data_IF_746490178171
#
_entry.id   IF_746490178171
#
_cell.length_a   1.000
_cell.length_b   1.000
_cell.length_c   1.000
_cell.angle_alpha   90.00
_cell.angle_beta   90.00
_cell.angle_gamma   90.00
#
_symmetry.space_group_name_H-M   'P 1'
#
loop_
_entity.id
_entity.type
_entity.pdbx_description
1 polymer ?
#
# COMPACT_ATOMS: atom_id res chain seq x y z
N UNK A 1 52.04 44.48 2.20
CA UNK A 1 52.71 43.66 2.95
C UNK A 1 51.55 43.78 3.74
N UNK A 2 50.78 43.07 4.34
CA UNK A 2 50.00 42.33 5.68
C UNK A 2 49.26 41.07 5.22
N UNK A 3 49.93 39.91 5.99
CA UNK A 3 49.11 38.49 5.47
C UNK A 3 47.90 38.33 6.62
N UNK A 4 46.67 38.20 6.42
CA UNK A 4 45.83 38.01 7.15
C UNK A 4 45.61 36.67 7.11
N UNK A 5 45.85 35.89 8.83
CA UNK A 5 45.56 34.91 8.77
C UNK A 5 44.09 34.21 8.97
N UNK A 6 43.93 33.34 8.06
CA UNK A 6 42.79 31.85 8.53
C UNK A 6 42.75 31.42 9.31
N UNK A 7 42.14 31.43 10.22
CA UNK A 7 42.07 30.44 11.38
C UNK A 7 40.78 29.15 11.24
N UNK A 8 41.42 28.48 11.23
CA UNK A 8 40.66 27.06 11.43
C UNK A 8 39.53 27.09 12.14
N UNK A 9 38.58 26.35 11.60
CA UNK A 9 37.50 26.10 12.04
C UNK A 9 36.49 24.78 11.38
N UNK A 10 37.66 23.88 11.34
CA UNK A 10 37.21 22.40 10.72
C UNK A 10 37.90 21.77 12.68
N UNK A 11 37.48 21.99 13.54
CA UNK A 11 37.77 20.85 15.05
C UNK A 11 36.57 20.49 15.39
N UNK A 12 35.34 20.88 15.34
CA UNK A 12 33.99 20.76 16.37
C UNK A 12 33.51 19.16 15.34
N UNK A 13 33.55 18.89 14.27
CA UNK A 13 32.86 17.86 13.35
C UNK A 13 33.18 16.35 13.97
N UNK A 14 34.32 16.60 13.96
CA UNK A 14 35.46 15.54 13.58
C UNK A 14 35.42 14.44 15.71
N UNK A 15 34.58 15.39 16.28
CA UNK A 15 34.58 14.79 17.89
C UNK A 15 33.13 14.22 17.98
N UNK A 16 32.12 14.57 17.22
CA UNK A 16 30.72 14.68 17.31
C UNK A 16 30.25 12.82 16.88
N UNK A 17 31.31 12.82 15.55
CA UNK A 17 30.45 11.41 14.65
C UNK A 17 31.05 10.00 15.73
N UNK A 18 32.11 9.93 16.59
CA UNK A 18 32.50 8.71 16.71
C UNK A 18 32.00 8.50 18.46
N UNK A 19 31.23 10.03 19.23
CA UNK A 19 29.84 9.86 20.58
C UNK A 19 29.27 9.18 20.18
N UNK A 20 28.65 9.98 18.31
CA UNK A 20 27.07 9.59 18.85
C UNK A 20 27.18 7.39 17.67
N UNK A 21 28.78 6.92 17.46
CA UNK A 21 28.68 5.94 16.69
C UNK A 21 28.56 5.25 18.69
N UNK A 22 29.36 5.65 19.22
CA UNK A 22 29.55 4.99 20.40
C UNK A 22 27.86 4.87 21.51
N UNK A 23 27.53 5.83 21.28
CA UNK A 23 25.88 6.03 21.72
C UNK A 23 25.17 4.96 21.60
N UNK A 24 25.26 5.13 19.65
CA UNK A 24 24.38 3.93 19.02
C UNK A 24 25.03 2.67 19.46
N UNK A 25 25.75 2.59 19.20
CA UNK A 25 27.10 1.36 19.43
C UNK A 25 26.43 0.62 21.55
N UNK A 26 26.19 1.87 22.34
CA UNK A 26 25.58 1.36 23.60
C UNK A 26 23.98 0.94 23.56
N UNK A 27 23.48 1.65 23.01
CA UNK A 27 22.04 1.46 22.52
C UNK A 27 21.88 0.20 22.17
N UNK A 28 22.62 -0.20 21.12
CA UNK A 28 22.29 -2.05 20.18
C UNK A 28 23.21 -2.65 21.20
N UNK A 29 23.56 -2.45 22.17
CA UNK A 29 24.10 -3.58 23.64
C UNK A 29 23.39 -3.87 24.50
N UNK A 30 21.99 -3.19 24.68
CA UNK A 30 21.32 -3.51 25.81
C UNK A 30 20.06 -4.18 25.31
N UNK A 31 19.84 -5.27 24.76
CA UNK A 31 19.23 -6.08 24.32
C UNK A 31 18.32 -6.89 25.09
N UNK A 32 17.14 -6.24 25.59
CA UNK A 32 16.34 -7.26 26.40
C UNK A 32 15.27 -7.88 25.42
N UNK A 33 14.93 -9.17 26.13
CA UNK A 33 14.31 -9.85 25.59
C UNK A 33 12.86 -9.30 24.84
N UNK A 34 12.56 -9.08 23.41
CA UNK A 34 11.40 -8.67 22.38
C UNK A 34 10.36 -8.86 22.98
N UNK A 35 9.26 -8.17 23.07
CA UNK A 35 7.84 -8.85 22.83
C UNK A 35 6.83 -8.16 22.28
N UNK A 36 5.95 -8.93 21.28
CA UNK A 36 5.03 -8.14 20.55
C UNK A 36 4.11 -6.82 20.69
N UNK A 37 3.82 -6.11 19.53
CA UNK A 37 2.90 -5.13 19.46
C UNK A 37 1.44 -5.68 20.43
N UNK A 38 0.70 -4.22 20.69
CA UNK A 38 0.11 -3.97 21.91
C UNK A 38 -1.04 -4.96 21.85
N UNK A 39 -1.78 -4.97 21.03
CA UNK A 39 -3.12 -5.16 20.74
C UNK A 39 -3.76 -6.48 21.00
N UNK A 40 -3.35 -7.60 20.23
CA UNK A 40 -3.25 -9.05 20.19
C UNK A 40 -2.28 -9.65 21.09
N UNK A 41 -1.15 -9.04 20.87
CA UNK A 41 -0.01 -9.66 22.25
C UNK A 41 -0.64 -9.54 23.42
N UNK A 42 -0.76 -8.37 23.78
CA UNK A 42 -1.58 -8.53 24.96
C UNK A 42 -2.28 -9.20 25.49
N UNK A 43 -3.39 -9.59 24.31
CA UNK A 43 -4.65 -10.05 25.11
C UNK A 43 -3.61 -11.80 25.11
N UNK A 44 -3.54 -12.15 24.00
CA UNK A 44 -3.01 -13.50 24.08
C UNK A 44 -1.16 -13.85 25.06
N UNK A 45 -0.84 -12.54 25.41
CA UNK A 45 0.64 -13.09 25.73
C UNK A 45 1.39 -13.73 25.16
N UNK A 46 1.82 -13.07 23.48
CA UNK A 46 2.32 -13.48 22.34
C UNK A 46 3.22 -12.56 22.16
N UNK A 47 4.71 -12.91 21.86
CA UNK A 47 5.67 -12.07 20.97
C UNK A 47 5.01 -11.38 19.61
N UNK A 48 6.48 -10.51 19.21
CA UNK A 48 5.52 -10.38 17.76
C UNK A 48 6.40 -11.94 16.55
N UNK A 49 7.43 -11.72 17.06
CA UNK A 49 8.26 -13.05 16.17
C UNK A 49 6.97 -13.91 16.53
N UNK A 50 6.27 -14.63 17.12
CA UNK A 50 4.99 -15.36 16.70
C UNK A 50 3.68 -15.65 15.80
N UNK A 51 3.57 -13.89 15.20
CA UNK A 51 3.00 -13.79 14.06
C UNK A 51 3.73 -13.38 13.01
N UNK A 52 4.49 -12.93 13.11
CA UNK A 52 5.27 -11.84 12.21
C UNK A 52 6.97 -12.52 11.73
N UNK A 53 7.24 -12.90 10.33
CA UNK A 53 8.72 -12.92 10.40
C UNK A 53 9.82 -11.41 10.56
N UNK A 54 9.04 -10.70 9.67
CA UNK A 54 9.62 -9.38 10.19
C UNK A 54 8.36 -8.36 10.18
N UNK A 55 7.94 -7.62 10.74
CA UNK A 55 6.60 -6.51 10.94
C UNK A 55 6.71 -5.57 9.92
N UNK A 56 5.80 -5.57 9.01
CA UNK A 56 4.42 -5.98 9.27
C UNK A 56 3.90 -7.40 8.25
N UNK A 57 4.68 -8.15 7.80
CA UNK A 57 4.69 -9.08 7.28
C UNK A 57 4.52 -10.40 8.11
N UNK A 58 3.34 -11.37 8.05
CA UNK A 58 2.90 -12.33 8.78
C UNK A 58 3.35 -13.60 7.79
N UNK A 59 4.31 -14.38 9.14
CA UNK A 59 4.50 -15.77 9.08
C UNK A 59 3.60 -16.66 8.98
N UNK A 60 3.12 -17.78 8.88
CA UNK A 60 2.32 -18.77 8.97
C UNK A 60 1.25 -18.71 10.11
N UNK A 61 1.80 -18.62 10.99
CA UNK A 61 0.79 -18.39 12.45
C UNK A 61 -0.29 -17.00 12.37
N UNK A 62 0.52 -16.26 12.42
CA UNK A 62 -0.18 -14.35 11.68
C UNK A 62 -1.05 -14.80 10.98
N UNK A 63 -0.84 -15.26 9.75
CA UNK A 63 -1.80 -15.41 8.93
C UNK A 63 -2.96 -16.54 9.45
N UNK A 64 -2.57 -17.46 9.90
CA UNK A 64 -4.08 -18.15 10.56
C UNK A 64 -4.90 -17.52 11.49
N UNK A 65 -4.21 -16.79 12.73
CA UNK A 65 -4.43 -15.82 13.66
C UNK A 65 -5.59 -14.65 12.75
N UNK A 66 -5.35 -14.46 11.78
CA UNK A 66 -6.28 -13.39 11.01
C UNK A 66 -7.20 -13.96 10.49
N UNK A 67 -7.10 -15.35 9.43
CA UNK A 67 -7.93 -15.87 8.88
C UNK A 67 -9.35 -16.67 9.43
N UNK A 68 -9.06 -17.04 10.65
CA UNK A 68 -9.64 -16.86 12.01
C UNK A 68 -10.34 -16.17 12.76
N UNK A 69 -10.19 -15.01 12.21
CA UNK A 69 -10.86 -13.34 12.54
C UNK A 69 -10.33 -12.89 14.12
N UNK A 70 -9.45 -13.41 14.26
CA UNK A 70 -8.11 -12.52 15.48
C UNK A 70 -8.37 -13.62 16.51
N UNK A 71 -8.65 -14.75 16.29
CA UNK A 71 -8.96 -16.07 17.31
C UNK A 71 -8.00 -16.97 17.18
N UNK A 72 -7.33 -17.44 18.70
CA UNK A 72 -6.33 -19.08 18.40
C UNK A 72 -7.24 -20.36 18.50
N UNK A 73 -8.78 -20.15 18.03
CA UNK A 73 -9.87 -21.03 18.60
C UNK A 73 -9.46 -22.07 19.46
N UNK A 74 -8.92 -21.49 20.77
CA UNK A 74 -8.93 -22.32 22.16
C UNK A 74 -9.67 -21.28 23.14
N UNK A 75 -9.68 -21.35 24.81
CA UNK A 75 -10.10 -20.70 25.57
C UNK A 75 -9.68 -19.21 25.91
N UNK A 76 -8.91 -18.74 25.40
CA UNK A 76 -8.24 -17.43 25.42
C UNK A 76 -9.17 -16.58 24.59
N UNK A 77 -9.92 -17.01 23.66
CA UNK A 77 -10.68 -16.40 22.46
C UNK A 77 -12.27 -15.86 23.33
N UNK A 78 -11.46 -14.99 24.83
CA UNK A 78 -12.75 -14.06 25.51
C UNK A 78 -13.32 -13.19 24.47
N UNK A 79 -14.44 -12.60 23.94
CA UNK A 79 -14.62 -11.47 24.21
C UNK A 79 -13.94 -10.14 24.17
N UNK A 80 -13.91 -9.11 23.74
CA UNK A 80 -13.00 -7.78 24.08
C UNK A 80 -13.62 -7.55 25.87
N UNK A 81 -14.60 -7.14 25.75
CA UNK A 81 -15.59 -6.79 27.14
C UNK A 81 -15.88 -7.66 28.08
N UNK A 82 -15.04 -9.04 28.06
CA UNK A 82 -15.18 -10.08 29.15
C UNK A 82 -13.88 -9.41 30.29
N UNK A 83 -12.89 -8.71 29.73
CA UNK A 83 -11.60 -7.96 30.21
C UNK A 83 -11.48 -7.23 30.30
N UNK A 84 -12.23 -6.56 31.00
CA UNK A 84 -12.52 -4.56 31.53
C UNK A 84 -10.63 -3.98 31.36
N UNK A 85 -9.88 -4.53 32.31
CA UNK A 85 -8.56 -4.46 32.34
C UNK A 85 -7.78 -4.34 30.57
N UNK A 86 -8.57 -5.00 29.96
CA UNK A 86 -7.76 -4.90 28.20
C UNK A 86 -9.02 -4.48 27.10
N UNK A 87 -8.03 -3.72 26.97
CA UNK A 87 -8.93 -2.70 25.27
C UNK A 87 -7.63 -2.73 24.53
N UNK A 88 -8.24 -3.73 23.19
CA UNK A 88 -7.35 -3.78 22.24
C UNK A 88 -6.86 -2.76 21.26
N UNK A 89 -6.47 -1.46 21.86
CA UNK A 89 -6.08 -0.93 21.06
C UNK A 89 -4.57 -0.76 20.94
N UNK A 90 -4.13 0.48 19.75
CA UNK A 90 -2.62 0.29 19.15
C UNK A 90 -2.77 1.63 18.52
N UNK A 91 -1.81 2.35 18.84
CA UNK A 91 -1.58 3.64 18.76
C UNK A 91 -0.16 3.48 17.47
N UNK A 92 -0.25 3.95 15.93
CA UNK A 92 0.91 3.36 15.21
C UNK A 92 1.14 4.96 14.73
N UNK A 93 2.56 5.58 14.58
CA UNK A 93 3.05 6.66 14.19
C UNK A 93 4.11 6.56 13.17
N UNK A 94 4.40 6.98 12.36
CA UNK A 94 5.89 6.57 11.24
C UNK A 94 6.38 8.40 11.17
N UNK A 95 6.68 8.84 12.22
CA UNK A 95 7.81 10.02 11.58
C UNK A 95 9.16 9.89 10.80
N UNK A 96 9.19 10.50 10.04
CA UNK A 96 10.82 10.49 9.00
C UNK A 96 11.05 11.37 8.65
N UNK A 97 12.49 11.68 8.26
CA UNK A 97 12.76 12.61 7.36
C UNK A 97 12.83 11.98 5.79
N UNK A 98 12.79 13.22 4.75
CA UNK A 98 12.60 12.33 3.53
C UNK A 98 13.89 13.51 2.58
N UNK A 99 14.35 13.06 2.12
CA UNK A 99 14.49 13.92 0.76
C UNK A 99 14.33 13.11 -0.97
N UNK A 100 14.03 13.72 -1.77
CA UNK A 100 13.30 13.37 -2.51
C UNK A 100 13.80 14.46 -3.67
N UNK A 101 14.14 14.07 -5.01
CA UNK A 101 14.50 14.46 -6.36
C UNK A 101 14.10 14.14 -7.55
N UNK A 102 13.81 14.60 -7.93
CA UNK A 102 12.86 14.85 -9.78
C UNK A 102 13.42 15.23 -10.46
N UNK A 103 14.04 15.04 -11.45
CA UNK A 103 14.67 15.54 -12.42
C UNK A 103 13.98 16.50 -13.37
N UNK A 104 12.93 16.28 -13.25
CA UNK A 104 12.07 17.27 -14.34
C UNK A 104 11.11 17.56 -13.81
N UNK A 105 10.52 18.46 -12.72
CA UNK A 105 9.80 19.60 -12.72
C UNK A 105 9.44 20.69 -13.42
N UNK A 106 8.41 20.81 -13.65
CA UNK A 106 7.34 22.12 -14.20
C UNK A 106 7.94 23.41 -13.02
N UNK A 107 8.21 24.62 -13.55
CA UNK A 107 8.76 25.46 -12.93
C UNK A 107 7.64 26.82 -13.86
N UNK A 108 7.29 27.90 -12.88
CA UNK A 108 6.22 28.25 -13.51
C UNK A 108 6.43 29.68 -14.02
N UNK A 109 7.97 29.64 -14.23
CA UNK A 109 8.19 30.96 -14.85
C UNK A 109 8.70 30.79 -15.95
N UNK A 110 8.95 29.84 -17.08
CA UNK A 110 9.01 29.98 -18.26
C UNK A 110 9.00 29.09 -18.96
N UNK A 111 8.89 29.68 -20.84
CA UNK A 111 8.79 29.02 -21.83
C UNK A 111 9.77 27.61 -22.03
N UNK A 112 10.95 27.38 -21.10
CA UNK A 112 11.40 26.50 -21.00
C UNK A 112 11.55 25.58 -19.84
N UNK A 113 11.20 25.41 -19.18
CA UNK A 113 10.05 25.22 -17.57
C UNK A 113 9.92 24.03 -16.77
N UNK A 114 10.92 23.01 -17.49
CA UNK A 114 11.39 21.95 -16.36
C UNK A 114 12.94 22.48 -16.10
N UNK A 115 13.08 21.57 -14.42
CA UNK A 115 14.42 21.88 -13.56
C UNK A 115 14.34 20.16 -12.87
N UNK A 116 15.18 20.09 -12.33
CA UNK A 116 15.94 18.91 -10.91
C UNK A 116 15.38 19.73 -10.48
N UNK A 117 14.28 19.41 -9.22
CA UNK A 117 14.07 19.63 -8.23
C UNK A 117 14.24 18.78 -7.29
N UNK A 118 14.17 19.25 -5.86
CA UNK A 118 14.76 18.45 -5.10
C UNK A 118 13.93 19.41 -3.37
N UNK A 119 13.30 18.92 -2.98
CA UNK A 119 12.85 18.71 -1.33
C UNK A 119 13.41 17.66 -0.37
N UNK A 120 13.12 18.51 1.10
CA UNK A 120 13.08 17.65 1.91
C UNK A 120 12.99 18.45 3.12
N UNK A 121 12.36 17.30 3.88
CA UNK A 121 11.74 18.20 5.06
C UNK A 121 11.69 16.51 6.41
N UNK A 122 10.85 17.21 7.21
CA UNK A 122 10.27 15.86 8.01
C UNK A 122 8.77 15.90 7.99
N UNK A 123 8.30 14.93 8.21
CA UNK A 123 6.97 14.33 7.66
C UNK A 123 6.53 13.79 8.60
N UNK A 124 5.19 13.60 9.10
CA UNK A 124 4.93 12.03 9.73
C UNK A 124 3.17 11.43 9.00
N UNK A 125 3.75 10.21 8.58
CA UNK A 125 3.02 9.59 7.47
C UNK A 125 1.14 9.22 8.28
N UNK A 126 0.88 10.22 9.30
CA UNK A 126 -0.09 9.78 10.04
C UNK A 126 -0.63 9.41 11.03
N UNK A 127 -1.13 9.44 11.68
CA UNK A 127 -1.29 8.49 13.32
C UNK A 127 -2.50 7.28 12.88
N UNK A 128 -2.92 5.77 13.15
CA UNK A 128 -3.45 5.26 13.18
C UNK A 128 -3.91 4.85 14.99
N UNK A 129 -5.07 4.44 14.74
CA UNK A 129 -5.57 4.01 15.74
C UNK A 129 -6.22 2.51 15.89
N UNK A 130 -5.35 1.81 15.88
CA UNK A 130 -5.55 0.16 15.72
C UNK A 130 -6.77 -0.90 16.87
N UNK A 131 -8.04 -0.64 16.37
CA UNK A 131 -8.38 -1.50 17.63
C UNK A 131 -9.04 -2.88 16.64
N UNK A 132 -9.02 -3.90 17.22
CA UNK A 132 -9.82 -5.27 16.35
C UNK A 132 -10.04 -6.61 17.88
N UNK A 133 -10.58 -7.30 17.57
CA UNK A 133 -10.92 -8.49 18.30
C UNK A 133 -11.87 -8.97 18.22
N UNK A 134 -12.33 -9.94 18.95
CA UNK A 134 -13.89 -10.54 19.21
C UNK A 134 -14.76 -10.43 20.32
N UNK A 135 -15.69 -9.74 19.03
CA UNK A 135 -17.23 -9.07 20.12
C UNK A 135 -17.87 -10.29 20.89
N UNK A 136 -18.04 -11.04 20.03
CA UNK A 136 -18.56 -13.24 20.08
C UNK A 136 -17.74 -13.98 19.70
N UNK A 137 -18.19 -15.74 20.13
CA UNK A 137 -17.43 -16.60 19.37
C UNK A 137 -17.87 -16.08 17.66
N UNK A 138 -16.87 -16.37 16.87
CA UNK A 138 -17.28 -16.20 15.59
C UNK A 138 -17.66 -15.55 15.43
N UNK A 139 -17.68 -13.70 16.12
CA UNK A 139 -17.87 -12.50 15.23
C UNK A 139 -17.00 -11.59 15.92
N UNK A 140 -16.11 -10.86 15.31
CA UNK A 140 -15.25 -10.22 15.16
C UNK A 140 -15.00 -8.90 14.40
N UNK A 141 -13.93 -7.91 14.62
CA UNK A 141 -14.23 -6.71 14.00
C UNK A 141 -12.91 -6.05 14.15
N UNK A 142 -12.14 -5.12 12.88
CA UNK A 142 -11.27 -4.39 12.94
C UNK A 142 -11.89 -2.74 12.30
N UNK A 143 -11.21 -1.88 13.33
CA UNK A 143 -11.66 -0.77 13.23
C UNK A 143 -10.40 0.42 12.97
N UNK A 144 -9.57 0.94 12.18
CA UNK A 144 -8.62 1.81 12.08
C UNK A 144 -8.89 3.02 11.74
N UNK A 145 -9.61 3.68 12.38
CA UNK A 145 -9.24 5.25 12.15
C UNK A 145 -8.09 5.96 12.17
N UNK A 146 -7.71 6.78 11.07
CA UNK A 146 -6.50 7.21 10.63
C UNK A 146 -6.22 8.89 10.56
N UNK A 147 -5.48 9.79 11.07
CA UNK A 147 -5.42 11.06 11.12
C UNK A 147 -4.20 11.02 10.02
N UNK A 148 -4.55 12.33 9.02
CA UNK A 148 -3.24 12.47 8.19
C UNK A 148 -2.29 13.61 8.88
N UNK A 149 -1.35 13.92 8.21
CA UNK A 149 -0.82 15.13 8.73
C UNK A 149 -0.95 16.36 9.41
N UNK A 150 -2.29 16.53 8.16
CA UNK A 150 -3.03 17.68 8.59
C UNK A 150 -3.61 17.90 9.84
N UNK A 151 -4.17 16.38 9.97
CA UNK A 151 -5.16 16.20 11.74
C UNK A 151 -6.68 15.98 10.80
N UNK A 152 -6.65 16.07 9.54
CA UNK A 152 -7.73 15.22 9.14
C UNK A 152 -8.13 13.57 9.49
N UNK A 153 -9.18 12.90 10.02
CA UNK A 153 -9.42 11.78 10.22
C UNK A 153 -10.54 10.89 8.74
N UNK A 154 -10.15 10.25 8.77
CA UNK A 154 -10.57 9.01 7.85
C UNK A 154 -10.51 7.48 8.80
N UNK A 155 -11.25 6.38 8.08
CA UNK A 155 -11.60 5.54 7.99
C UNK A 155 -10.95 4.79 6.94
N UNK A 156 -9.44 3.79 7.45
CA UNK A 156 -8.37 3.26 6.48
C UNK A 156 -9.49 1.47 6.44
N UNK A 157 -9.80 1.20 7.84
CA UNK A 157 -10.67 0.18 7.56
C UNK A 157 -11.60 0.29 8.69
N UNK A 158 -12.75 -0.29 8.72
CA UNK A 158 -14.37 -0.61 9.19
C UNK A 158 -14.76 -1.84 8.64
N UNK A 159 -14.70 -2.94 9.58
CA UNK A 159 -15.44 -3.93 9.19
C UNK A 159 -15.44 -4.79 10.12
N UNK A 160 -16.69 -5.51 9.97
CA UNK A 160 -16.96 -6.89 11.11
C UNK A 160 -17.23 -7.93 10.52
N UNK A 161 -16.98 -9.15 11.11
CA UNK A 161 -16.33 -10.63 10.61
C UNK A 161 -17.32 -11.56 11.22
N UNK A 162 -18.00 -12.49 10.61
CA UNK A 162 -18.64 -13.84 10.94
C UNK A 162 -17.70 -14.80 10.53
N UNK A 163 -17.13 -15.63 11.29
CA UNK A 163 -16.17 -16.37 11.12
C UNK A 163 -16.56 -17.81 11.46
N UNK A 164 -16.20 -19.15 10.65
CA UNK A 164 -16.15 -19.86 10.46
C UNK A 164 -17.68 -20.23 11.25
N UNK A 165 -18.47 -19.89 10.26
CA UNK A 165 -20.28 -19.87 9.95
C UNK A 165 -20.16 -21.73 9.73
N UNK A 166 -21.64 -21.90 10.43
CA UNK A 166 -21.55 -23.57 10.87
C UNK A 166 -20.59 -24.30 11.29
N UNK A 167 -19.69 -24.11 11.72
CA UNK A 167 -18.15 -24.58 11.90
C UNK A 167 -17.67 -25.21 11.15
N UNK A 168 -17.64 -24.15 9.85
CA UNK A 168 -16.70 -24.41 8.75
C UNK A 168 -15.81 -23.59 8.43
N UNK A 169 -14.20 -24.11 8.48
CA UNK A 169 -13.32 -22.69 7.99
C UNK A 169 -13.55 -22.40 6.17
N UNK A 170 -14.73 -22.94 5.79
CA UNK A 170 -14.98 -22.15 4.55
C UNK A 170 -15.97 -20.60 4.05
N UNK A 171 -16.74 -20.61 5.72
CA UNK A 171 -17.52 -19.69 5.68
C UNK A 171 -16.96 -18.95 6.40
N UNK A 172 -16.63 -17.70 6.03
CA UNK A 172 -16.35 -16.60 7.01
C UNK A 172 -16.60 -15.26 6.24
N UNK A 173 -17.45 -14.52 6.74
CA UNK A 173 -17.78 -13.09 5.97
C UNK A 173 -17.33 -11.95 6.19
N UNK A 174 -17.04 -11.15 5.19
CA UNK A 174 -16.67 -9.38 5.95
C UNK A 174 -16.77 -8.85 5.35
N UNK A 175 -17.88 -7.91 6.37
CA UNK A 175 -18.50 -6.58 5.47
C UNK A 175 -17.91 -5.20 6.27
N UNK A 176 -17.77 -4.28 5.36
CA UNK A 176 -17.65 -2.90 5.85
C UNK A 176 -16.44 -2.27 4.60
N UNK A 177 -16.05 -1.59 5.15
CA UNK A 177 -14.71 -1.08 4.67
C UNK A 177 -13.20 -2.03 5.09
N UNK A 178 -12.53 -2.65 4.02
CA UNK A 178 -11.39 -3.65 4.28
C UNK A 178 -10.70 -3.86 3.44
N UNK A 179 -9.30 -4.10 3.66
CA UNK A 179 -8.18 -5.23 2.62
C UNK A 179 -9.03 -5.86 2.22
N UNK A 180 -8.71 -6.48 0.79
CA UNK A 180 -9.14 -7.65 0.33
C UNK A 180 -8.25 -8.80 0.38
N UNK A 181 -8.63 -10.00 0.47
CA UNK A 181 -7.94 -11.11 1.07
C UNK A 181 -7.31 -11.63 -0.09
N UNK A 182 -5.81 -10.83 -0.01
CA UNK A 182 -5.00 -11.77 -0.87
C UNK A 182 -4.24 -11.64 0.04
N UNK A 183 -2.95 -13.35 -0.51
CA UNK A 183 -1.76 -13.34 0.64
C UNK A 183 -1.08 -12.75 0.40
N UNK A 184 -0.50 -11.74 -0.97
CA UNK A 184 0.17 -10.53 -0.96
C UNK A 184 -0.65 -9.48 -0.67
N UNK A 185 0.03 -8.90 0.11
CA UNK A 185 -0.62 -6.96 0.50
C UNK A 185 0.17 -6.30 0.69
N UNK A 186 0.20 -4.92 0.22
CA UNK A 186 0.64 -3.75 0.15
C UNK A 186 0.97 -3.25 1.91
N UNK A 187 -0.59 -3.72 2.80
CA UNK A 187 -0.20 -3.62 3.88
C UNK A 187 0.53 -4.31 4.84
N UNK A 188 1.04 -5.70 3.87
CA UNK A 188 2.25 -6.30 4.56
C UNK A 188 3.76 -6.38 4.25
N UNK A 189 3.99 -5.75 2.91
CA UNK A 189 5.39 -5.89 2.35
C UNK A 189 5.97 -4.40 3.23
N UNK A 190 7.12 -4.97 3.28
CA UNK A 190 7.84 -4.04 3.87
C UNK A 190 8.42 -2.53 3.53
N UNK A 191 8.29 -2.33 2.15
CA UNK A 191 8.38 -1.01 1.43
C UNK A 191 7.80 -0.23 2.22
N UNK A 192 8.07 1.40 1.90
CA UNK A 192 6.98 2.46 2.42
C UNK A 192 7.68 3.55 1.91
N UNK A 193 8.55 3.47 0.89
CA UNK A 193 9.05 5.06 0.12
C UNK A 193 7.52 5.75 -0.56
N UNK A 194 7.82 6.54 0.03
CA UNK A 194 6.70 8.19 -0.29
C UNK A 194 7.34 8.55 -2.05
N UNK A 195 7.82 8.40 -2.39
CA UNK A 195 8.52 8.92 -3.79
C UNK A 195 7.61 8.49 -4.76
N UNK A 196 6.26 7.72 -4.81
CA UNK A 196 5.49 7.03 -5.55
C UNK A 196 6.15 6.45 -6.55
N UNK A 197 7.28 5.19 -5.45
CA UNK A 197 7.72 3.81 -6.00
C UNK A 197 7.33 2.61 -5.18
N UNK A 198 6.83 2.66 -4.10
CA UNK A 198 6.48 1.75 -3.45
C UNK A 198 5.00 2.18 -3.84
N UNK A 199 4.23 0.11 -4.18
CA UNK A 199 3.31 0.17 -4.12
C UNK A 199 2.80 0.33 -5.49
N UNK A 200 3.41 0.72 -6.33
CA UNK A 200 3.31 1.64 -7.86
C UNK A 200 2.34 0.18 -7.89
N UNK A 201 2.37 -0.70 -8.36
CA UNK A 201 1.55 -2.01 -9.30
C UNK A 201 0.13 -2.24 -8.24
N UNK A 202 0.02 -2.40 -6.82
CA UNK A 202 -0.93 -1.68 -5.99
C UNK A 202 -2.04 -0.72 -6.59
N UNK A 203 -1.45 0.55 -6.50
CA UNK A 203 -2.08 1.40 -6.64
C UNK A 203 -2.20 1.93 -8.00
N UNK A 204 -1.47 1.24 -9.53
CA UNK A 204 -1.60 1.26 -10.80
C UNK A 204 -2.92 2.01 -11.01
N UNK A 205 -3.22 2.89 -11.96
CA UNK A 205 -4.56 3.66 -12.44
C UNK A 205 -3.78 4.47 -13.53
N UNK A 206 -3.68 4.00 -14.91
CA UNK A 206 -3.08 4.71 -15.75
C UNK A 206 -3.92 5.94 -16.27
N UNK A 207 -5.12 5.92 -15.57
CA UNK A 207 -6.28 6.99 -15.94
C UNK A 207 -7.18 6.99 -15.47
N UNK A 208 -7.44 8.63 -14.71
CA UNK A 208 -8.39 9.00 -13.98
C UNK A 208 -7.82 9.22 -12.24
N UNK A 209 -8.70 9.32 -11.53
CA UNK A 209 -8.21 9.51 -9.66
C UNK A 209 -8.33 8.28 -9.39
N UNK A 210 -6.96 8.40 -9.14
CA UNK A 210 -7.03 6.66 -7.70
C UNK A 210 -8.27 6.27 -6.95
N UNK A 211 -8.82 7.27 -6.65
CA UNK A 211 -10.19 6.98 -5.57
C UNK A 211 -11.27 6.02 -6.13
N UNK A 212 -11.54 6.08 -7.11
CA UNK A 212 -12.29 5.90 -8.17
C UNK A 212 -12.37 4.31 -8.51
N UNK A 213 -11.55 3.47 -8.36
CA UNK A 213 -11.80 2.18 -9.15
C UNK A 213 -10.38 1.27 -9.22
N UNK A 214 -10.10 0.25 -9.40
CA UNK A 214 -9.08 -0.76 -9.70
C UNK A 214 -8.38 -0.80 -8.81
N UNK A 215 -8.05 -0.29 -7.99
CA UNK A 215 -6.61 -0.26 -6.74
C UNK A 215 -6.99 -1.37 -6.26
N UNK A 216 -6.00 -2.50 -6.54
CA UNK A 216 -5.91 -3.72 -5.51
C UNK A 216 -5.14 -3.74 -3.81
N UNK A 217 -4.62 -2.61 -3.81
CA UNK A 217 -3.94 -1.87 -2.82
C UNK A 217 -4.47 -1.81 -1.78
N UNK A 218 -5.79 -0.76 -1.48
CA UNK A 218 -6.82 0.21 -1.39
C UNK A 218 -7.65 -0.59 -0.33
N UNK A 219 -8.53 0.12 0.77
CA UNK A 219 -9.47 -1.20 1.30
C UNK A 219 -10.98 -0.51 0.61
N UNK A 220 -11.28 -1.51 0.14
CA UNK A 220 -12.78 -1.91 -0.25
C UNK A 220 -14.09 -1.51 0.77
N UNK A 221 -14.99 -1.19 0.25
CA UNK A 221 -16.26 -1.07 0.99
C UNK A 221 -17.16 -1.70 0.06
N UNK A 222 -17.81 -3.38 0.57
CA UNK A 222 -18.13 -4.01 -0.06
C UNK A 222 -18.21 -5.60 1.49
N UNK A 223 -18.50 -6.51 0.93
CA UNK A 223 -18.45 -7.54 1.26
C UNK A 223 -17.89 -8.63 0.93
N UNK A 224 -16.94 -9.41 1.24
CA UNK A 224 -16.16 -10.67 1.07
C UNK A 224 -16.51 -11.61 1.52
N UNK A 225 -16.56 -13.06 1.05
CA UNK A 225 -16.42 -14.36 1.27
C UNK A 225 -14.71 -14.75 1.58
N UNK A 226 -14.74 -15.48 2.69
CA UNK A 226 -13.17 -16.05 2.75
C UNK A 226 -13.65 -17.21 3.11
N UNK A 227 -12.59 -18.45 2.70
CA UNK A 227 -12.88 -19.68 2.76
C UNK A 227 -11.22 -20.10 3.00
N UNK A 228 -10.52 -20.87 4.01
CA UNK A 228 -9.47 -21.93 3.94
C UNK A 228 -9.70 -22.98 4.34
N UNK A 229 -9.04 -24.06 3.80
CA UNK A 229 -8.84 -25.57 4.24
C UNK A 229 -8.38 -25.87 5.76
N UNK A 230 -8.60 -26.48 6.43
CA UNK A 230 -8.33 -26.46 7.39
C UNK A 230 -6.48 -27.14 8.34
N UNK A 231 -6.08 -27.17 7.00
CA UNK A 231 -4.64 -27.38 7.61
C UNK A 231 -4.04 -25.92 6.56
N UNK A 232 -5.47 -24.84 6.61
CA UNK A 232 -4.64 -23.54 5.39
C UNK A 232 -3.51 -23.35 4.57
N UNK A 233 -3.80 -25.00 3.83
CA UNK A 233 -3.52 -24.61 2.55
C UNK A 233 -3.77 -24.29 1.38
N UNK A 234 -5.15 -24.31 1.07
CA UNK A 234 -6.12 -24.04 0.05
C UNK A 234 -6.70 -22.49 0.95
N UNK A 235 -6.79 -21.32 -0.26
CA UNK A 235 -7.36 -19.97 0.33
C UNK A 235 -8.53 -19.83 -0.99
N UNK A 236 -9.04 -19.46 -0.86
CA UNK A 236 -10.53 -18.72 -2.06
C UNK A 236 -11.00 -17.78 -1.02
N UNK A 237 -10.93 -16.72 -2.02
CA UNK A 237 -11.61 -15.37 -2.15
C UNK A 237 -12.94 -15.00 -3.12
N UNK A 238 -13.68 -14.25 -2.55
CA UNK A 238 -14.54 -13.68 -3.62
C UNK A 238 -15.61 -12.56 -2.80
N UNK A 239 -15.60 -11.41 -3.22
CA UNK A 239 -15.96 -9.96 -3.07
C UNK A 239 -16.51 -9.06 -3.84
N UNK A 240 -17.35 -8.56 -3.30
CA UNK A 240 -18.42 -7.89 -3.97
C UNK A 240 -18.07 -6.11 -3.59
N UNK A 241 -17.68 -5.11 -4.20
CA UNK A 241 -17.61 -3.69 -3.80
C UNK A 241 -18.02 -2.32 -4.32
N UNK A 242 -17.81 -1.68 -4.05
CA UNK A 242 -18.52 -0.82 -4.77
C UNK A 242 -16.87 0.17 -5.61
N UNK A 243 -16.83 0.63 -6.55
CA UNK A 243 -16.10 0.95 -7.62
C UNK A 243 -16.00 2.29 -7.11
N UNK A 244 -16.69 3.06 -6.61
CA UNK A 244 -16.79 4.50 -6.00
C UNK A 244 -16.29 4.76 -4.77
N UNK A 245 -15.43 4.31 -3.56
CA UNK A 245 -14.82 4.36 -2.58
C UNK A 245 -16.29 4.65 -1.57
N UNK A 246 -17.61 4.13 -2.18
CA UNK A 246 -18.61 4.17 -1.10
C UNK A 246 -19.57 5.49 -1.51
N UNK A 247 -19.11 5.97 -2.43
CA UNK A 247 -19.93 6.86 -3.01
C UNK A 247 -21.45 6.37 -3.60
N UNK A 248 -22.57 6.39 -3.48
CA UNK A 248 -23.78 6.02 -3.64
C UNK A 248 -24.76 6.90 -5.08
N UNK A 249 -23.72 8.02 -5.06
CA UNK A 249 -24.40 8.95 -6.15
C UNK A 249 -24.45 8.68 -7.52
N UNK A 250 -24.76 7.64 -7.63
CA UNK A 250 -24.42 7.18 -9.29
C UNK A 250 -25.80 7.62 -9.94
N UNK A 251 -25.08 8.54 -11.09
CA UNK A 251 -25.73 9.34 -12.04
C UNK A 251 -26.62 8.50 -12.92
N UNK A 252 -28.12 8.58 -13.29
CA UNK A 252 -28.99 8.30 -13.94
C UNK A 252 -29.38 6.69 -14.16
N UNK A 253 -28.89 5.57 -12.88
CA UNK A 253 -29.23 4.56 -12.23
C UNK A 253 -27.92 3.79 -12.83
N UNK A 254 -26.84 4.80 -13.33
CA UNK A 254 -25.59 3.54 -13.77
C UNK A 254 -25.13 3.15 -12.66
N UNK A 255 -24.83 1.91 -12.92
CA UNK A 255 -23.82 1.04 -11.70
C UNK A 255 -22.80 0.88 -10.93
N UNK A 256 -22.07 0.75 -10.13
CA UNK A 256 -20.20 1.05 -9.58
C UNK A 256 -20.23 0.01 -8.72
N UNK A 257 -20.55 -1.13 -9.37
CA UNK A 257 -19.74 -2.42 -8.72
C UNK A 257 -18.89 -2.98 -8.93
N UNK A 258 -17.59 -3.76 -8.43
CA UNK A 258 -16.23 -4.56 -8.29
C UNK A 258 -16.87 -5.45 -8.36
N UNK A 259 -16.46 -7.05 -8.73
CA UNK A 259 -16.57 -8.04 -8.02
C UNK A 259 -14.86 -8.70 -8.31
N UNK A 260 -14.35 -8.87 -7.06
CA UNK A 260 -13.07 -9.65 -7.30
C UNK A 260 -12.66 -11.09 -6.64
N UNK A 261 -12.39 -12.25 -7.39
CA UNK A 261 -11.60 -13.58 -6.68
C UNK A 261 -10.00 -13.63 -6.71
N UNK A 262 -9.90 -14.27 -5.21
CA UNK A 262 -8.78 -14.70 -5.12
C UNK A 262 -8.53 -16.22 -5.01
N UNK A 263 -7.52 -17.10 -5.75
CA UNK A 263 -7.37 -18.33 -4.50
C UNK A 263 -6.01 -18.83 -4.89
N UNK A 264 -5.40 -19.40 -3.69
CA UNK A 264 -3.83 -19.56 -3.61
C UNK A 264 -3.92 -21.13 -2.85
N UNK A 265 -2.55 -21.58 -3.03
CA UNK A 265 -2.12 -23.29 -2.26
C UNK A 265 -0.79 -23.18 -2.06
N UNK A 266 -0.93 -23.48 -0.81
CA UNK A 266 0.46 -23.51 -0.01
C UNK A 266 0.96 -25.00 -0.53
N UNK A 267 2.35 -25.46 -0.74
CA UNK A 267 2.80 -27.03 -0.28
C UNK A 267 4.31 -26.90 0.39
N UNK A 268 4.61 -27.87 1.04
CA UNK A 268 5.69 -27.51 1.77
C UNK A 268 6.43 -27.94 0.69
N UNK A 269 8.04 -27.45 0.65
CA UNK A 269 9.45 -28.01 -0.31
C UNK A 269 10.41 -28.04 0.69
N UNK A 270 10.23 -29.13 1.97
CA UNK A 270 11.52 -29.36 2.79
C UNK A 270 12.19 -28.61 3.70
N UNK A 271 13.50 -28.90 3.74
CA UNK A 271 14.38 -28.22 4.20
C UNK A 271 13.88 -26.23 3.76
N UNK A 272 13.30 -26.14 2.59
CA UNK A 272 13.32 -24.82 1.90
C UNK A 272 12.21 -23.67 2.69
N UNK A 273 11.23 -24.43 3.25
CA UNK A 273 9.65 -24.02 3.67
C UNK A 273 8.76 -24.41 2.96
N UNK A 274 7.90 -23.20 3.59
CA UNK A 274 6.34 -23.62 2.51
C UNK A 274 6.18 -22.25 1.68
N UNK A 275 6.10 -23.34 0.77
CA UNK A 275 5.84 -21.88 -0.75
C UNK A 275 4.25 -21.86 -0.70
N UNK A 276 4.27 -20.39 -1.30
CA UNK A 276 2.15 -20.53 -2.28
C UNK A 276 2.63 -19.62 -2.87
N UNK A 277 1.59 -20.18 -3.58
CA UNK A 277 1.00 -19.67 -5.22
C UNK A 277 -0.19 -19.44 -5.52
N UNK A 278 -0.60 -18.49 -5.83
CA UNK A 278 -2.06 -17.83 -6.46
C UNK A 278 -2.37 -16.95 -7.58
N UNK A 279 -3.43 -16.56 -7.09
CA UNK A 279 -3.93 -15.98 -8.62
C UNK A 279 -4.94 -14.78 -8.20
N UNK A 280 -5.27 -13.75 -8.74
CA UNK A 280 -6.69 -12.81 -8.93
C UNK A 280 -7.32 -12.76 -9.67
N UNK A 281 -8.21 -12.17 -9.86
CA UNK A 281 -9.02 -11.39 -10.80
C UNK A 281 -10.36 -10.10 -10.21
N UNK A 282 -10.08 -9.25 -10.84
CA UNK A 282 -10.80 -7.94 -10.35
C UNK A 282 -11.60 -7.65 -12.04
N UNK A 283 -13.03 -7.54 -11.70
CA UNK A 283 -13.71 -6.74 -13.05
C UNK A 283 -14.54 -5.75 -11.96
N UNK A 284 -14.53 -4.67 -12.78
CA UNK A 284 -15.48 -3.91 -11.97
C UNK A 284 -16.17 -2.80 -13.16
N UNK A 285 -16.76 -2.13 -12.46
CA UNK A 285 -17.83 -0.69 -13.88
C UNK A 285 -17.89 0.51 -13.07
N UNK A 286 -17.43 1.51 -13.42
CA UNK A 286 -17.33 3.20 -13.31
C UNK A 286 -18.27 3.57 -13.75
N UNK A 287 -19.39 4.50 -13.15
CA UNK A 287 -20.14 5.84 -14.34
C UNK A 287 -18.87 6.46 -15.00
N UNK A 288 -18.79 7.32 -16.04
CA UNK A 288 -18.24 8.40 -16.69
C UNK A 288 -19.00 9.12 -17.32
N UNK A 289 -20.12 9.43 -16.90
CA UNK A 289 -21.31 10.70 -16.76
C UNK A 289 -20.54 12.09 -15.88
N UNK A 290 -20.40 12.90 -16.39
CA UNK A 290 -20.29 13.90 -15.80
C UNK A 290 -21.43 15.07 -15.45
N UNK A 291 -22.16 15.57 -14.59
CA UNK A 291 -23.25 16.10 -13.92
C UNK A 291 -22.99 18.20 -13.95
N UNK A 292 -23.28 18.39 -14.66
CA UNK A 292 -23.56 20.16 -13.87
C UNK A 292 -23.97 20.57 -12.43
N UNK A 293 -23.71 21.11 -12.17
CA UNK A 293 -24.58 21.88 -10.44
C UNK A 293 -26.02 21.53 -10.91
N UNK A 294 -27.11 21.70 -12.28
CA UNK A 294 -27.97 21.73 -12.54
C UNK A 294 -28.51 20.25 -12.90
N UNK A 295 -27.49 19.17 -12.34
CA UNK A 295 -27.69 17.51 -12.98
C UNK A 295 -28.27 17.34 -13.97
N UNK A 296 -27.92 18.23 -15.38
CA UNK A 296 -27.51 17.69 -16.54
C UNK A 296 -26.56 17.04 -17.12
N UNK A 297 -26.05 16.02 -17.76
CA UNK A 297 -25.12 15.76 -18.48
C UNK A 297 -24.05 16.66 -18.86
N UNK A 298 -22.87 16.84 -18.90
CA UNK A 298 -21.75 17.30 -19.80
C UNK A 298 -21.98 17.05 -21.01
N UNK A 299 -21.60 17.49 -22.20
CA UNK A 299 -21.43 16.94 -23.17
C UNK A 299 -20.01 16.17 -23.88
N UNK A 300 -19.77 15.46 -24.27
CA UNK A 300 -18.75 14.21 -24.71
C UNK A 300 -18.34 13.80 -23.43
N UNK A 301 -19.09 13.47 -21.83
CA UNK A 301 -18.85 12.78 -21.03
C UNK A 301 -19.15 11.46 -21.19
N UNK A 302 -19.40 10.95 -21.67
CA UNK A 302 -19.79 9.51 -21.97
C UNK A 302 -21.07 9.46 -21.28
N UNK A 303 -22.06 8.53 -21.90
CA UNK A 303 -22.99 8.18 -21.19
C UNK A 303 -22.68 6.33 -20.81
N UNK A 304 -22.93 6.03 -19.15
CA UNK A 304 -23.05 4.92 -19.12
C UNK A 304 -21.64 4.60 -18.47
N UNK A 305 -21.72 3.17 -17.83
CA UNK A 305 -20.45 2.32 -17.08
C UNK A 305 -19.29 1.83 -18.21
N UNK A 306 -18.39 2.23 -17.52
CA UNK A 306 -16.91 1.92 -18.44
C UNK A 306 -16.54 0.75 -17.78
N UNK A 307 -15.65 -0.10 -18.09
CA UNK A 307 -15.48 -1.57 -17.85
C UNK A 307 -13.77 -1.12 -17.19
N UNK A 308 -13.48 -1.67 -16.54
CA UNK A 308 -11.94 -2.25 -15.54
C UNK A 308 -11.67 -3.28 -15.76
N UNK A 309 -10.40 -4.14 -15.83
CA UNK A 309 -10.50 -5.18 -15.51
C UNK A 309 -8.79 -5.50 -14.84
N UNK A 310 -8.43 -5.95 -14.39
CA UNK A 310 -6.88 -6.62 -13.42
C UNK A 310 -7.02 -7.95 -13.00
N UNK A 311 -6.07 -8.60 -13.42
CA UNK A 311 -6.08 -10.02 -13.27
C UNK A 311 -4.05 -10.41 -13.10
N UNK A 312 -4.36 -10.98 -12.45
CA UNK A 312 -2.68 -11.29 -11.88
C UNK A 312 -1.78 -13.28 -11.18
N UNK A 313 -1.19 -12.99 -11.02
CA UNK A 313 -0.83 -14.22 -10.11
C UNK A 313 -0.12 -13.46 -8.78
N UNK A 314 0.51 -14.64 -8.06
CA UNK A 314 0.61 -14.21 -6.75
C UNK A 314 2.01 -15.70 -6.26
N UNK A 315 2.86 -15.02 -5.29
CA UNK A 315 4.14 -16.23 -5.07
C UNK A 315 4.73 -15.65 -3.85
N UNK A 316 4.60 -16.23 -2.96
CA UNK A 316 5.66 -16.26 -1.74
C UNK A 316 6.71 -17.39 -1.73
N UNK A 317 7.79 -17.12 -1.42
CA UNK A 317 8.68 -18.12 -1.81
C UNK A 317 9.95 -18.40 -0.49
N UNK A 318 10.19 -19.34 -0.15
CA UNK A 318 11.22 -19.45 1.10
C UNK A 318 12.63 -20.21 0.29
N UNK A 319 13.26 -19.34 0.48
CA UNK A 319 14.64 -20.34 0.55
C UNK A 319 15.69 -20.15 1.73
N UNK A 320 14.98 -21.02 2.31
CA UNK A 320 15.24 -21.67 4.17
C UNK A 320 15.01 -20.54 4.91
N UNK A 321 15.52 -20.33 6.28
CA UNK A 321 14.84 -19.77 7.60
C UNK A 321 14.89 -18.51 7.47
N UNK A 322 16.05 -17.53 6.24
CA UNK A 322 16.17 -16.04 6.32
C UNK A 322 16.00 -15.39 5.54
N UNK A 323 16.12 -16.31 4.26
CA UNK A 323 15.19 -15.99 2.65
C UNK A 323 14.17 -16.07 2.16
N UNK A 324 13.69 -14.99 1.77
CA UNK A 324 12.31 -15.13 1.51
C UNK A 324 12.31 -14.04 -0.23
N UNK A 325 11.47 -14.36 -0.64
CA UNK A 325 10.54 -13.51 -1.75
C UNK A 325 9.02 -13.24 -2.36
N UNK A 326 8.84 -12.39 -2.61
CA UNK A 326 7.09 -12.32 -2.76
C UNK A 326 7.44 -11.63 -4.28
N UNK A 327 6.69 -12.42 -5.15
CA UNK A 327 5.97 -12.08 -6.71
C UNK A 327 4.51 -11.85 -7.09
N UNK A 328 4.82 -10.69 -7.29
CA UNK A 328 3.49 -9.88 -7.79
C UNK A 328 3.34 -9.63 -8.84
N UNK A 329 2.07 -10.18 -9.82
CA UNK A 329 1.84 -9.66 -11.02
C UNK A 329 0.72 -9.13 -11.58
N UNK A 330 0.32 -8.46 -12.25
CA UNK A 330 -1.01 -7.94 -12.43
C UNK A 330 -1.05 -7.77 -14.86
N UNK A 331 -1.87 -8.00 -14.98
CA UNK A 331 -2.38 -7.12 -16.36
C UNK A 331 -3.69 -6.45 -15.78
N UNK A 332 -3.54 -5.40 -16.91
CA UNK A 332 -5.13 -4.72 -16.20
C UNK A 332 -5.23 -3.93 -17.74
N UNK A 333 -6.42 -3.28 -17.92
CA UNK A 333 -7.44 -2.94 -18.98
C UNK A 333 -8.22 -1.94 -18.00
N UNK A 334 -8.22 -0.58 -18.68
CA UNK A 334 -9.33 0.19 -18.23
C UNK A 334 -9.88 0.84 -19.46
N UNK A 335 -11.05 1.29 -19.21
CA UNK A 335 -11.94 2.38 -20.09
C UNK A 335 -10.69 3.63 -20.71
N UNK A 336 -10.45 4.01 -21.65
CA UNK A 336 -10.00 5.29 -22.21
C UNK A 336 -10.86 6.52 -21.92
N UNK A 337 -12.14 6.05 -21.83
CA UNK A 337 -12.96 7.36 -20.73
C UNK A 337 -12.74 7.70 -19.14
N UNK A 338 -11.91 7.11 -18.69
CA UNK A 338 -11.89 7.54 -17.44
C UNK A 338 -10.28 8.63 -17.54
N UNK A 339 -9.70 8.34 -18.50
CA UNK A 339 -8.60 9.46 -19.06
C UNK A 339 -9.40 10.79 -19.45
N UNK A 340 -10.27 11.39 -19.83
CA UNK A 340 -10.86 11.86 -20.00
C UNK A 340 -11.19 12.98 -18.88
N UNK A 341 -10.04 13.73 -18.40
CA UNK A 341 -10.10 14.81 -17.32
C UNK A 341 -11.35 14.84 -16.37
N UNK A 342 -11.21 13.48 -15.93
CA UNK A 342 -12.23 13.55 -14.60
C UNK A 342 -12.43 14.35 -13.59
N UNK A 343 -11.38 15.03 -13.21
CA UNK A 343 -11.79 15.75 -11.86
C UNK A 343 -11.96 17.52 -12.75
N UNK A 344 -11.21 17.87 -13.45
CA UNK A 344 -11.07 18.75 -14.30
C UNK A 344 -12.68 19.69 -15.18
N UNK A 345 -13.56 18.45 -15.57
CA UNK A 345 -14.60 18.43 -16.53
C UNK A 345 -15.74 19.27 -15.35
N UNK A 346 -15.71 18.60 -13.90
CA UNK A 346 -16.03 19.62 -12.75
C UNK A 346 -15.73 20.60 -12.85
N UNK A 347 -14.42 21.40 -13.03
CA UNK A 347 -14.05 22.15 -12.69
C UNK A 347 -14.30 23.55 -13.74
N UNK A 348 -14.80 23.28 -15.08
CA UNK A 348 -14.39 23.71 -16.23
C UNK A 348 -12.93 24.05 -16.97
N UNK A 349 -11.91 23.22 -16.38
CA UNK A 349 -10.82 23.71 -16.23
C UNK A 349 -9.96 22.23 -16.99
N UNK A 350 -10.79 21.41 -17.89
CA UNK A 350 -10.33 20.21 -18.20
C UNK A 350 -9.04 20.79 -19.02
N UNK A 351 -7.44 20.64 -18.85
CA UNK A 351 -5.99 21.22 -19.62
C UNK A 351 -5.67 19.96 -20.35
N UNK A 352 -6.96 20.26 -21.63
CA UNK A 352 -6.64 19.88 -22.92
C UNK A 352 -5.06 19.68 -23.36
N UNK A 353 -4.78 18.84 -23.51
CA UNK A 353 -3.05 18.42 -23.72
C UNK A 353 -3.66 18.74 -25.47
N UNK A 354 -4.85 18.82 -25.93
CA UNK A 354 -4.88 18.58 -27.47
C UNK A 354 -6.25 20.31 -27.95
N UNK A 355 -6.50 21.03 -26.63
CA UNK A 355 -7.46 22.05 -26.61
C UNK A 355 -8.69 21.58 -27.04
N UNK A 356 -9.26 20.17 -26.47
CA UNK A 356 -10.67 19.75 -26.44
C UNK A 356 -10.97 19.93 -25.20
N UNK A 357 -11.52 21.14 -24.98
CA UNK A 357 -12.69 21.63 -23.58
C UNK A 357 -13.57 21.26 -23.20
N UNK A 358 -14.06 19.86 -24.05
CA UNK A 358 -15.16 19.13 -24.35
C UNK A 358 -15.37 17.51 -23.53
N UNK A 359 -14.14 17.20 -23.22
CA UNK A 359 -14.02 16.18 -22.33
C UNK A 359 -13.90 14.96 -23.16
N UNK A 360 -14.13 15.21 -24.69
CA UNK A 360 -14.43 13.86 -25.91
C UNK A 360 -12.63 13.28 -25.53
N UNK A 361 -12.90 12.07 -26.20
CA UNK A 361 -11.45 11.33 -26.39
C UNK A 361 -10.99 12.52 -27.22
N UNK A 362 -9.48 11.93 -27.73
CA UNK A 362 -9.14 12.23 -28.43
C UNK A 362 -8.98 11.34 -29.68
N UNK A 363 -9.21 11.89 -31.09
CA UNK A 363 -9.46 10.90 -31.98
C UNK A 363 -8.13 9.93 -32.43
N UNK A 364 -8.43 8.68 -32.03
CA UNK A 364 -8.09 6.99 -32.04
C UNK A 364 -7.32 6.85 -30.42
N UNK A 365 -8.07 7.16 -29.65
CA UNK A 365 -7.46 7.07 -28.25
C UNK A 365 -7.99 5.73 -28.05
N UNK A 366 -7.55 4.75 -27.14
CA UNK A 366 -7.44 3.63 -27.04
C UNK A 366 -7.52 2.99 -25.47
N UNK A 367 -8.09 1.94 -25.10
CA UNK A 367 -8.11 1.29 -24.09
C UNK A 367 -6.89 1.38 -23.24
N UNK A 368 -6.16 1.94 -22.25
CA UNK A 368 -5.08 1.64 -21.42
C UNK A 368 -4.78 0.17 -21.20
N UNK A 369 -3.97 -0.57 -21.34
CA UNK A 369 -3.65 -1.69 -21.20
C UNK A 369 -2.21 -2.06 -20.82
N UNK A 370 -2.12 -2.74 -19.45
CA UNK A 370 -0.48 -2.97 -19.19
C UNK A 370 -0.39 -4.62 -18.23
N UNK A 371 1.13 -4.56 -18.46
CA UNK A 371 1.19 -5.71 -17.84
C UNK A 371 2.68 -5.03 -16.63
N UNK A 372 2.13 -5.43 -15.30
CA UNK A 372 2.96 -5.15 -14.36
C UNK A 372 3.46 -6.57 -13.43
N UNK A 373 4.77 -6.39 -13.03
CA UNK A 373 5.50 -7.40 -12.09
C UNK A 373 6.30 -6.50 -10.74
N UNK A 374 6.09 -7.21 -9.86
CA UNK A 374 7.49 -7.05 -8.96
C UNK A 374 8.02 -8.06 -8.52
N UNK A 375 9.17 -7.99 -7.66
CA UNK A 375 9.95 -9.02 -6.52
C UNK A 375 10.39 -8.17 -5.57
N UNK A 376 9.88 -8.61 -4.35
CA UNK A 376 10.45 -7.79 -3.44
C UNK A 376 11.07 -9.12 -2.89
N UNK A 377 12.20 -8.90 -2.18
CA UNK A 377 12.96 -9.65 -1.53
C UNK A 377 13.66 -9.31 -0.39
N UNK A 378 13.18 -10.44 0.84
CA UNK A 378 13.82 -9.93 2.50
C UNK A 378 14.95 -11.18 2.88
N UNK A 379 15.83 -10.21 3.51
CA UNK A 379 16.88 -11.37 4.10
C UNK A 379 16.49 -10.70 5.33
N UNK A 380 16.40 -11.71 6.56
CA UNK A 380 15.86 -11.90 7.69
C UNK A 380 16.69 -12.30 8.17
N UNK A 381 17.86 -11.43 8.77
CA UNK A 381 19.06 -11.72 9.77
C UNK A 381 18.89 -12.43 10.82
N UNK A 382 17.89 -11.82 11.69
CA UNK A 382 17.17 -11.48 12.94
C UNK A 382 16.14 -11.02 12.80
N UNK A 383 15.20 -11.53 14.07
CA UNK A 383 14.13 -11.01 14.43
C UNK A 383 13.73 -10.00 14.81
N UNK A 384 15.05 -9.04 14.47
CA UNK A 384 15.31 -7.68 14.71
C UNK A 384 15.49 -6.97 13.62
N UNK A 385 16.32 -7.63 12.43
CA UNK A 385 16.57 -7.02 11.27
C UNK A 385 16.33 -7.84 10.30
N UNK A 386 15.89 -6.60 9.33
CA UNK A 386 15.38 -7.30 7.94
C UNK A 386 15.93 -6.23 7.15
N UNK A 387 16.70 -6.87 5.98
CA UNK A 387 17.31 -6.01 4.83
C UNK A 387 16.37 -6.78 3.42
N UNK A 388 15.74 -5.77 2.93
CA UNK A 388 14.72 -5.78 1.55
C UNK A 388 14.83 -4.78 0.26
N UNK A 389 14.88 -5.70 -0.30
CA UNK A 389 14.87 -5.56 -1.99
C UNK A 389 14.02 -5.28 -2.55
N UNK A 390 12.94 -4.45 -3.67
CA UNK A 390 11.97 -4.34 -4.38
C UNK A 390 12.45 -4.17 -6.16
N UNK A 391 12.28 -4.54 -6.63
CA UNK A 391 12.18 -4.70 -8.32
C UNK A 391 10.53 -4.57 -8.83
N UNK A 392 10.45 -3.38 -9.34
CA UNK A 392 9.06 -3.05 -9.46
C UNK A 392 8.88 -2.66 -11.08
N UNK A 393 8.09 -3.29 -11.82
CA UNK A 393 8.06 -2.42 -13.88
C UNK A 393 6.46 -2.74 -13.58
N UNK A 394 5.93 -1.64 -14.39
CA UNK A 394 4.54 -1.66 -15.50
C UNK A 394 5.42 -1.39 -16.99
N UNK A 395 4.25 -2.32 -17.86
CA UNK A 395 4.39 -1.90 -19.28
C UNK A 395 3.61 -1.29 -19.91
N UNK A 396 3.19 -0.62 -20.44
CA UNK A 396 1.92 -0.14 -21.11
C UNK A 396 1.88 -0.03 -22.36
N UNK A 397 0.64 -0.56 -22.91
CA UNK A 397 0.65 -1.03 -24.50
C UNK A 397 0.91 0.46 -25.28
N UNK A 398 0.48 1.84 -24.77
CA UNK A 398 0.98 3.07 -25.51
C UNK A 398 2.05 3.87 -24.55
N UNK A 399 2.30 4.27 -25.28
CA UNK A 399 3.50 5.71 -24.90
C UNK A 399 2.68 6.50 -24.67
N UNK A 400 3.48 7.38 -23.70
CA UNK A 400 2.65 8.63 -22.96
C UNK A 400 2.88 10.22 -24.66
N UNK A 401 1.76 9.80 -24.84
CA UNK A 401 1.86 10.54 -26.29
C UNK A 401 -0.09 11.65 -26.26
N UNK A 402 -0.29 11.98 -27.13
CA UNK A 402 -1.19 12.89 -27.31
C UNK A 402 -2.20 11.79 -27.93
N UNK A 403 -2.60 10.69 -27.53
CA UNK A 403 -3.82 9.88 -28.27
C UNK A 403 -4.09 8.97 -27.46
N UNK A 404 -3.08 8.69 -25.69
CA UNK A 404 -2.87 7.91 -24.92
C UNK A 404 -3.11 9.37 -23.51
N UNK A 405 -4.80 9.00 -23.41
CA UNK A 405 -5.02 9.41 -22.40
C UNK A 405 -4.81 9.61 -21.16
N UNK A 406 -4.18 8.55 -20.62
CA UNK A 406 -3.17 8.37 -19.31
C UNK A 406 -2.20 9.23 -19.40
N UNK A 407 -2.05 9.28 -20.00
CA UNK A 407 -0.20 10.29 -20.52
C UNK A 407 0.83 9.94 -19.93
N UNK A 408 0.79 7.97 -19.35
CA UNK A 408 1.71 7.60 -18.99
C UNK A 408 2.47 6.38 -19.46
N UNK A 409 3.51 6.67 -19.49
CA UNK A 409 4.52 5.39 -20.27
C UNK A 409 5.08 4.76 -19.55
N UNK A 410 5.93 3.52 -19.56
CA UNK A 410 6.73 2.22 -19.10
C UNK A 410 7.22 2.77 -17.61
N UNK A 411 7.23 2.11 -16.78
CA UNK A 411 7.46 2.54 -15.05
C UNK A 411 8.58 1.42 -14.72
N UNK A 412 9.75 2.00 -14.46
CA UNK A 412 10.82 1.06 -13.54
C UNK A 412 11.08 1.54 -12.37
N UNK A 413 10.62 0.68 -11.39
CA UNK A 413 10.82 1.49 -9.62
C UNK A 413 11.92 0.39 -9.19
N UNK A 414 12.88 0.91 -8.74
CA UNK A 414 13.62 0.01 -7.20
C UNK A 414 13.46 0.69 -5.91
N UNK A 415 13.37 -0.31 -4.86
CA UNK A 415 13.76 -0.20 -3.73
C UNK A 415 14.57 -0.92 -3.26
N UNK A 416 15.28 -0.19 -2.20
CA UNK A 416 16.76 -1.21 -1.04
C UNK A 416 16.16 -0.61 0.10
N UNK A 417 16.29 -0.77 1.09
CA UNK A 417 16.13 -0.42 2.91
C UNK A 417 16.45 -1.94 3.87
N UNK A 418 16.42 -1.10 4.94
CA UNK A 418 16.12 -1.98 6.15
C UNK A 418 14.88 -1.85 7.11
N UNK A 419 15.11 -2.52 8.04
CA UNK A 419 13.98 -2.54 8.88
C UNK A 419 14.76 -3.09 10.00
N UNK A 420 14.85 -2.33 11.18
CA UNK A 420 15.46 -2.65 12.63
C UNK A 420 14.89 -2.36 14.06
N UNK A 421 14.49 -2.93 14.63
CA UNK A 421 13.66 -3.31 15.81
C UNK A 421 14.24 -3.53 16.98
N UNK A 422 15.01 -2.33 17.10
CA UNK A 422 15.95 -2.16 18.54
C UNK A 422 14.99 -2.87 19.92
N UNK A 423 13.65 -2.22 19.73
CA UNK A 423 12.35 -2.78 20.73
C UNK A 423 11.04 -3.21 20.17
N UNK A 424 11.14 -4.35 20.89
CA UNK A 424 9.82 -5.06 20.45
C UNK A 424 9.18 -5.50 22.26
N UNK A 425 8.50 -4.91 22.55
CA UNK A 425 7.73 -5.10 24.40
C UNK A 425 6.46 -5.93 23.83
N UNK A 426 5.85 -6.61 24.77
CA UNK A 426 4.15 -6.49 24.83
C UNK A 426 3.12 -5.41 24.58
N UNK A 427 3.93 -4.10 24.81
CA UNK A 427 3.56 -2.83 25.19
C UNK A 427 3.86 -1.78 24.40
N UNK A 428 4.97 -1.74 23.37
CA UNK A 428 5.46 -0.75 22.96
C UNK A 428 6.65 -1.72 21.61
N UNK A 429 6.20 -1.40 20.30
CA UNK A 429 7.59 -1.25 19.39
C UNK A 429 7.75 -0.13 18.93
N UNK A 430 9.09 -0.11 18.74
CA UNK A 430 10.32 0.36 17.50
C UNK A 430 10.59 0.24 16.46
N UNK A 431 10.81 0.75 15.35
CA UNK A 431 11.55 0.22 14.63
C UNK A 431 12.16 1.56 13.84
N UNK A 432 13.67 1.29 13.63
CA UNK A 432 14.01 2.41 12.36
C UNK A 432 13.82 1.99 10.86
N UNK A 433 13.12 2.56 10.05
CA UNK A 433 13.27 2.28 8.92
C UNK A 433 13.97 3.15 7.53
N UNK A 434 14.51 2.76 6.92
CA UNK A 434 15.34 3.32 6.01
C UNK A 434 15.35 2.61 4.82
N UNK A 435 14.66 3.36 3.82
CA UNK A 435 14.60 3.12 2.41
C UNK A 435 15.41 4.32 1.52
N UNK A 436 15.91 3.68 0.47
CA UNK A 436 16.16 4.66 -0.78
C UNK A 436 15.37 3.76 -1.84
N UNK A 437 14.76 4.99 -2.57
CA UNK A 437 14.13 3.91 -4.17
C UNK A 437 14.32 5.28 -5.24
N UNK A 438 14.39 4.49 -6.46
CA UNK A 438 14.65 4.87 -7.72
C UNK A 438 13.69 4.69 -8.56
N UNK A 439 13.18 5.63 -9.23
CA UNK A 439 11.56 5.46 -10.02
C UNK A 439 11.74 6.07 -11.55
N UNK A 440 12.06 5.08 -12.74
CA UNK A 440 11.62 6.32 -14.17
C UNK A 440 10.60 5.72 -14.73
N UNK A 441 10.04 7.07 -15.29
CA UNK A 441 8.83 6.97 -16.05
C UNK A 441 8.82 7.33 -17.32
N UNK A 442 8.71 6.61 -18.09
CA UNK A 442 8.95 7.07 -19.73
C UNK A 442 7.84 8.22 -20.07
N UNK A 443 8.36 9.16 -21.00
CA UNK A 443 7.85 9.80 -21.48
C UNK A 443 6.17 10.85 -20.73
N UNK A 444 6.39 10.51 -19.38
CA UNK A 444 5.91 11.21 -18.41
C UNK A 444 6.37 13.32 -18.10
N UNK A 445 7.21 13.37 -18.20
CA UNK A 445 7.45 14.92 -17.99
C UNK A 445 6.92 15.90 -18.41
N UNK A 446 6.07 16.94 -17.77
CA UNK A 446 5.15 17.68 -17.84
C UNK A 446 5.20 19.04 -18.66
N UNK A 447 6.87 18.82 -19.46
CA UNK A 447 6.66 19.83 -20.65
C UNK A 447 7.49 19.48 -21.64
N UNK A 448 8.50 18.40 -21.63
CA UNK A 448 8.69 17.94 -23.02
C UNK A 448 8.00 16.75 -23.68
N UNK A 449 7.53 15.96 -22.51
CA UNK A 449 6.86 14.59 -22.40
C UNK A 449 8.06 13.66 -22.62
N UNK A 450 9.69 13.93 -22.21
CA UNK A 450 10.31 12.94 -22.04
C UNK A 450 10.24 12.18 -20.82
N UNK A 451 11.50 11.34 -20.84
CA UNK A 451 11.68 10.52 -19.83
C UNK A 451 11.38 11.48 -18.20
N UNK A 452 10.91 10.98 -16.76
CA UNK A 452 11.29 11.44 -15.87
C UNK A 452 12.04 10.59 -15.16
N UNK A 453 12.86 10.87 -14.04
CA UNK A 453 13.24 9.94 -13.03
C UNK A 453 13.74 10.64 -11.77
N UNK A 454 12.94 9.97 -10.71
CA UNK A 454 12.89 10.67 -9.27
C UNK A 454 13.58 9.26 -8.44
N UNK A 455 13.94 10.16 -7.22
CA UNK A 455 14.42 9.30 -6.31
C UNK A 455 14.43 9.88 -4.77
N UNK A 456 14.31 8.89 -3.89
CA UNK A 456 13.84 9.58 -2.67
C UNK A 456 15.08 8.67 -2.03
N UNK A 457 15.30 9.23 -0.44
CA UNK A 457 15.62 9.06 0.79
C UNK A 457 14.90 8.83 1.95
N UNK A 458 14.47 8.03 2.18
CA UNK A 458 13.77 8.38 3.78
C UNK A 458 14.32 7.47 4.73
N UNK A 459 14.79 8.21 5.77
CA UNK A 459 15.06 7.61 7.21
C UNK A 459 14.24 8.18 8.60
N UNK A 460 13.23 6.64 8.75
CA UNK A 460 12.05 6.87 9.60
C UNK A 460 12.19 5.95 10.17
N UNK A 461 11.47 5.84 11.62
CA UNK A 461 10.88 5.01 12.42
C UNK A 461 9.56 4.71 13.04
N UNK A 462 9.03 3.91 12.93
CA UNK A 462 7.96 3.52 13.15
C UNK A 462 7.54 3.61 14.71
N UNK A 463 6.79 3.70 15.75
CA UNK A 463 6.33 3.99 16.87
C UNK A 463 4.90 3.18 16.76
N UNK A 464 4.89 2.27 17.89
CA UNK A 464 4.15 1.38 18.21
C UNK A 464 3.68 0.97 19.63
N UNK A 465 2.51 1.59 20.22
CA UNK A 465 2.23 1.17 21.83
C UNK A 465 0.51 1.35 21.81
#
# INVERSE_FOLDING_TARGET
MRMGTQSRQYSFAASAIPLTLLAVFVVLSVSQPANALPAFARKYGLRCSACHESWPMLNYFGQKFKDNGYQLMNDRDAPIWQNASYWPITLRMTPFWSRESTSKAAVDTAPTGEQRMTTTGFNLSGLDILTGGTLEKNFSFLLVPSADEEGAFHFESVNVRFDNLFKSPWLNVKVGKFELDSFISEKRTLTLSESGGEFQLFHFIPVGDGNIFGQVGDNQIGAEWMGHSGNDRTRLSAAVFSSTDGNVDVPYGQNSYTGFFAGSQAFSTGKLGVQRIGGYAMYGVAPTTYLTSGGVPLPGSGIGNKSFSRVGFEGLFYLGPHLDFQVFTQHGEDSAWFGACYGEIMAGTCPDTNNNTTGILPAGARNPTWNGAFVETHYVYSPQLTIFQRSEWVRMSQQAFATNPSHLGDIDNYVVGYRYNPFMTSRAGFAFHNEYSWIRQRGTSPVTGTDLSSNSLLLGFDFDF
#
